data_IF_520578134639
#
_entry.id   IF_520578134639
#
_cell.length_a   1.000
_cell.length_b   1.000
_cell.length_c   1.000
_cell.angle_alpha   90.00
_cell.angle_beta   90.00
_cell.angle_gamma   90.00
#
_symmetry.space_group_name_H-M   'P 1'
#
loop_
_entity.id
_entity.type
_entity.pdbx_description
1 polymer ?
#
# COMPACT_ATOMS: atom_id res chain seq x y z
N UNK A 1 -38.22 -2.76 67.77
CA UNK A 1 -36.96 -2.54 67.44
C UNK A 1 -37.15 -3.49 66.30
N UNK A 2 -37.17 -1.96 65.24
CA UNK A 2 -37.02 -2.55 63.22
C UNK A 2 -36.56 -1.38 62.88
N UNK A 3 -35.13 -1.92 62.57
CA UNK A 3 -34.68 -0.46 62.01
C UNK A 3 -34.87 -0.90 60.27
N UNK A 4 -35.11 0.08 59.57
CA UNK A 4 -35.58 0.34 58.06
C UNK A 4 -33.78 0.95 57.58
N UNK A 5 -33.18 -0.04 57.08
CA UNK A 5 -31.86 0.29 56.57
C UNK A 5 -32.53 1.21 55.11
N UNK A 6 -32.49 2.11 54.88
CA UNK A 6 -32.51 3.46 53.49
C UNK A 6 -30.69 2.65 52.69
N UNK A 7 -31.00 1.56 51.96
CA UNK A 7 -29.79 1.74 51.11
C UNK A 7 -29.19 2.80 49.61
N UNK A 8 -28.30 3.52 49.79
CA UNK A 8 -28.16 4.41 49.10
C UNK A 8 -27.57 4.34 47.87
N UNK A 9 -28.27 5.30 46.62
CA UNK A 9 -28.49 4.91 45.19
C UNK A 9 -26.88 5.85 44.96
N UNK A 10 -26.11 4.52 44.41
CA UNK A 10 -24.86 5.04 44.20
C UNK A 10 -24.91 4.77 42.62
N UNK A 11 -25.91 4.01 41.57
CA UNK A 11 -25.61 3.56 40.34
C UNK A 11 -25.84 4.22 39.18
N UNK A 12 -26.10 5.27 38.94
CA UNK A 12 -26.18 6.64 37.72
C UNK A 12 -24.41 6.39 37.65
N UNK A 13 -23.58 6.74 38.21
CA UNK A 13 -22.15 6.94 37.87
C UNK A 13 -21.61 5.94 37.10
N UNK A 14 -21.30 5.20 37.65
CA UNK A 14 -20.58 3.57 36.70
C UNK A 14 -20.76 3.32 35.62
N UNK A 15 -21.86 3.78 34.96
CA UNK A 15 -22.71 3.01 33.51
C UNK A 15 -22.46 4.36 32.53
N UNK A 16 -22.54 5.70 33.44
CA UNK A 16 -21.90 6.88 32.25
C UNK A 16 -20.62 6.46 31.82
N UNK A 17 -19.57 6.23 32.57
CA UNK A 17 -18.08 5.77 32.20
C UNK A 17 -17.58 5.11 31.52
N UNK A 18 -18.19 3.80 31.54
CA UNK A 18 -17.81 2.82 30.36
C UNK A 18 -18.56 2.80 28.63
N UNK A 19 -20.20 3.71 28.81
CA UNK A 19 -20.25 4.37 27.22
C UNK A 19 -19.48 5.51 26.75
N UNK A 20 -18.61 6.09 27.55
CA UNK A 20 -17.58 7.09 27.34
C UNK A 20 -16.72 6.56 26.59
N UNK A 21 -15.86 5.68 27.38
CA UNK A 21 -14.45 4.53 26.44
C UNK A 21 -15.18 3.97 25.23
N UNK A 22 -16.57 3.40 25.62
CA UNK A 22 -16.42 3.02 24.33
C UNK A 22 -16.30 3.72 23.01
N UNK A 23 -17.06 5.17 23.19
CA UNK A 23 -17.14 5.43 21.88
C UNK A 23 -16.01 5.88 21.56
N UNK A 24 -15.12 6.45 22.62
CA UNK A 24 -13.35 7.08 22.30
C UNK A 24 -13.05 6.03 21.80
N UNK A 25 -13.31 4.90 21.99
CA UNK A 25 -12.39 3.41 21.62
C UNK A 25 -12.71 3.67 19.63
N UNK A 26 -14.73 3.59 20.07
CA UNK A 26 -14.64 3.35 18.51
C UNK A 26 -14.49 5.05 17.40
N UNK A 27 -14.04 5.82 18.22
CA UNK A 27 -13.52 7.05 17.34
C UNK A 27 -12.10 6.83 16.80
N UNK A 28 -11.35 6.23 17.72
CA UNK A 28 -9.97 5.69 17.44
C UNK A 28 -10.21 5.23 16.06
N UNK A 29 -10.72 3.80 16.06
CA UNK A 29 -11.09 3.00 15.16
C UNK A 29 -11.11 3.28 13.82
N UNK A 30 -12.27 4.26 13.77
CA UNK A 30 -12.68 5.04 12.53
C UNK A 30 -11.79 5.43 11.99
N UNK A 31 -10.81 6.24 12.74
CA UNK A 31 -9.77 7.46 12.32
C UNK A 31 -8.77 6.70 11.84
N UNK A 32 -8.09 5.46 12.12
CA UNK A 32 -7.36 4.38 11.74
C UNK A 32 -7.79 3.88 10.34
N UNK A 33 -8.97 3.75 9.92
CA UNK A 33 -9.64 3.27 8.93
C UNK A 33 -9.15 3.83 7.36
N UNK A 34 -9.28 5.11 8.27
CA UNK A 34 -9.00 6.82 6.64
C UNK A 34 -7.69 6.83 6.24
N UNK A 35 -6.80 6.36 7.56
CA UNK A 35 -5.23 6.52 6.92
C UNK A 35 -4.58 5.75 5.73
N UNK A 36 -5.29 4.60 4.99
CA UNK A 36 -4.82 4.13 3.87
C UNK A 36 -5.02 4.63 2.92
N UNK A 37 -3.41 5.59 3.13
CA UNK A 37 -3.11 6.07 1.20
C UNK A 37 -3.12 5.32 0.26
N UNK A 38 -4.14 5.08 -0.28
CA UNK A 38 -4.18 4.33 -1.88
C UNK A 38 -3.01 5.37 -2.48
N UNK A 39 -1.39 4.85 -2.66
CA UNK A 39 -1.34 5.93 -4.12
C UNK A 39 -1.84 5.07 -5.51
N UNK A 40 -2.18 6.30 -6.03
CA UNK A 40 -2.73 5.55 -7.36
C UNK A 40 -1.60 6.42 -8.48
N UNK A 41 -1.12 5.00 -8.86
CA UNK A 41 -0.54 5.42 -10.01
C UNK A 41 -0.76 5.84 -11.32
N UNK A 42 0.22 7.08 -11.90
CA UNK A 42 -0.24 8.00 -12.53
C UNK A 42 -0.16 7.78 -14.10
N UNK A 43 -1.12 7.54 -15.10
CA UNK A 43 -1.53 7.26 -16.43
C UNK A 43 -0.49 8.72 -17.08
N UNK A 44 0.51 8.06 -17.61
CA UNK A 44 1.06 9.02 -18.51
C UNK A 44 1.07 9.62 -19.74
N UNK A 45 -0.25 8.72 -20.73
CA UNK A 45 -0.42 8.51 -21.72
C UNK A 45 -0.17 10.55 -22.49
N UNK A 46 -0.38 11.47 -21.89
CA UNK A 46 -0.04 12.63 -22.63
C UNK A 46 1.32 13.28 -23.14
N UNK A 47 2.16 12.56 -22.06
CA UNK A 47 3.44 12.81 -22.40
C UNK A 47 4.38 11.34 -22.93
N UNK A 48 4.26 10.33 -22.85
CA UNK A 48 4.43 9.04 -23.01
C UNK A 48 4.09 8.65 -24.76
N UNK A 49 2.64 8.52 -25.15
CA UNK A 49 1.95 8.57 -26.31
C UNK A 49 2.73 9.59 -27.67
N UNK A 50 3.18 10.25 -27.52
CA UNK A 50 3.97 11.16 -28.98
C UNK A 50 5.69 10.57 -28.91
N UNK A 51 6.04 10.26 -27.58
CA UNK A 51 7.32 9.36 -27.64
C UNK A 51 7.78 8.10 -27.98
N UNK A 52 6.65 7.63 -28.07
CA UNK A 52 6.02 6.03 -28.74
C UNK A 52 5.52 5.82 -30.14
N UNK A 53 5.47 6.98 -30.71
CA UNK A 53 4.28 7.15 -31.75
C UNK A 53 5.38 6.32 -33.05
N UNK A 54 4.44 5.47 -33.81
CA UNK A 54 4.89 4.74 -34.68
C UNK A 54 5.14 3.15 -33.80
N UNK A 55 5.29 2.72 -32.54
CA UNK A 55 5.66 1.92 -31.90
C UNK A 55 4.85 1.04 -30.71
N UNK A 56 4.68 -0.25 -30.80
CA UNK A 56 3.77 -0.57 -29.75
C UNK A 56 4.75 -0.47 -28.16
N UNK A 57 4.74 0.47 -27.59
CA UNK A 57 5.48 1.16 -26.67
C UNK A 57 5.04 0.98 -25.56
N UNK A 58 5.72 0.47 -24.06
CA UNK A 58 4.94 0.70 -23.02
C UNK A 58 5.81 1.26 -22.04
N UNK A 59 6.05 1.96 -20.61
CA UNK A 59 6.75 2.41 -19.53
C UNK A 59 6.31 2.15 -18.03
N UNK A 60 6.72 1.75 -17.65
CA UNK A 60 6.28 1.42 -16.40
C UNK A 60 7.72 2.04 -14.90
N UNK A 61 6.76 2.73 -14.17
CA UNK A 61 8.13 3.19 -13.13
C UNK A 61 7.49 2.97 -11.53
N UNK A 62 8.67 2.22 -10.58
CA UNK A 62 8.14 1.64 -9.50
C UNK A 62 8.72 2.47 -8.62
N UNK A 63 8.30 2.78 -7.43
CA UNK A 63 9.48 3.33 -5.94
C UNK A 63 9.99 1.94 -5.70
N UNK A 64 11.29 1.35 -5.62
CA UNK A 64 12.09 0.21 -5.34
C UNK A 64 11.83 0.15 -3.84
N UNK A 65 11.47 0.87 -2.89
CA UNK A 65 10.91 0.78 -1.49
C UNK A 65 9.87 -0.03 -1.07
N UNK A 66 9.02 0.88 -1.79
CA UNK A 66 7.48 0.42 -1.42
C UNK A 66 6.59 -0.39 -2.52
N UNK A 67 7.32 -0.41 -3.43
CA UNK A 67 7.03 -1.28 -4.68
C UNK A 67 5.68 -0.64 -5.13
N UNK A 68 5.72 0.49 -4.53
CA UNK A 68 4.21 1.71 -5.62
C UNK A 68 4.71 2.03 -6.97
N UNK A 69 3.24 1.71 -7.75
CA UNK A 69 3.67 2.09 -9.02
C UNK A 69 3.59 3.67 -9.16
N UNK A 70 4.57 4.51 -9.45
CA UNK A 70 4.41 5.75 -9.60
C UNK A 70 3.80 6.07 -11.04
N UNK A 71 4.54 5.35 -12.32
CA UNK A 71 3.68 5.97 -13.37
C UNK A 71 3.82 4.92 -14.48
N UNK A 72 2.22 4.89 -15.42
CA UNK A 72 2.85 4.28 -16.18
C UNK A 72 2.08 4.46 -17.55
N UNK A 73 1.87 3.89 -18.72
CA UNK A 73 1.81 3.75 -19.93
C UNK A 73 1.65 2.69 -20.37
N UNK A 74 0.21 2.24 -21.47
CA UNK A 74 0.36 1.02 -22.23
C UNK A 74 -0.16 -0.30 -21.48
N UNK A 75 -0.63 -0.22 -20.33
CA UNK A 75 -0.64 -1.77 -19.52
C UNK A 75 -1.01 -2.66 -20.15
N UNK A 76 -1.32 -2.99 -20.84
CA UNK A 76 -1.65 -4.42 -22.02
C UNK A 76 0.12 -4.60 -22.46
N UNK A 77 0.29 -3.67 -23.30
CA UNK A 77 1.83 -4.20 -23.78
C UNK A 77 2.46 -4.65 -22.04
N UNK A 78 2.47 -3.54 -21.23
CA UNK A 78 3.64 -4.01 -20.44
C UNK A 78 3.36 -5.34 -19.50
N UNK A 79 2.18 -5.90 -19.74
CA UNK A 79 2.28 -7.16 -19.06
C UNK A 79 2.07 -8.51 -20.11
N UNK A 80 2.37 -7.76 -21.68
CA UNK A 80 3.40 -8.97 -22.28
C UNK A 80 4.48 -8.97 -22.52
N UNK A 81 4.55 -10.88 -22.01
CA UNK A 81 6.04 -11.30 -22.25
C UNK A 81 6.93 -11.48 -23.20
N UNK A 82 8.23 -10.96 -23.60
CA UNK A 82 8.62 -11.06 -24.68
C UNK A 82 10.41 -11.12 -24.45
N UNK A 83 11.10 -11.67 -25.48
CA UNK A 83 12.14 -12.26 -25.25
C UNK A 83 12.99 -11.23 -24.50
N UNK A 84 14.01 -11.48 -23.86
CA UNK A 84 14.74 -10.35 -22.85
C UNK A 84 15.81 -9.41 -23.96
N UNK A 85 16.37 -10.52 -24.93
CA UNK A 85 17.14 -10.31 -25.77
C UNK A 85 18.56 -10.18 -25.01
N UNK A 86 19.60 -8.75 -24.89
CA UNK A 86 20.61 -8.41 -24.22
C UNK A 86 20.19 -7.75 -22.78
N UNK A 87 19.09 -7.57 -22.43
CA UNK A 87 18.63 -7.16 -21.11
C UNK A 87 18.55 -8.34 -19.88
N UNK A 88 18.94 -9.90 -20.81
CA UNK A 88 18.63 -11.03 -19.76
C UNK A 88 20.38 -11.07 -19.35
N UNK A 89 21.37 -10.31 -20.06
CA UNK A 89 22.77 -9.81 -19.40
C UNK A 89 23.02 -9.36 -17.70
N UNK A 90 21.66 -9.04 -17.44
CA UNK A 90 21.80 -8.64 -16.37
C UNK A 90 21.86 -9.88 -15.33
N UNK A 91 20.61 -11.11 -15.39
CA UNK A 91 20.66 -11.94 -14.92
C UNK A 91 21.86 -12.59 -15.17
N UNK A 92 22.50 -13.29 -16.36
CA UNK A 92 23.83 -13.88 -16.65
C UNK A 92 24.88 -13.44 -15.72
N UNK A 93 24.67 -12.05 -15.36
CA UNK A 93 26.19 -11.25 -15.03
C UNK A 93 26.08 -11.24 -13.35
N UNK A 94 24.45 -11.37 -12.54
CA UNK A 94 24.18 -12.30 -11.51
C UNK A 94 24.99 -13.51 -11.22
N UNK A 95 24.19 -14.40 -12.38
CA UNK A 95 24.59 -16.03 -12.36
C UNK A 95 26.32 -16.48 -12.13
N UNK A 96 26.67 -15.28 -13.30
CA UNK A 96 28.29 -15.43 -13.43
C UNK A 96 29.11 -15.26 -11.92
N UNK A 97 28.77 -14.00 -11.46
CA UNK A 97 29.48 -13.68 -10.12
C UNK A 97 29.32 -14.77 -9.02
N UNK A 98 27.62 -15.56 -8.91
CA UNK A 98 27.30 -16.16 -7.91
C UNK A 98 28.08 -17.76 -7.99
N UNK A 99 28.53 -17.68 -9.32
CA UNK A 99 29.02 -18.95 -9.70
C UNK A 99 30.41 -19.02 -9.62
N UNK A 100 30.77 -18.04 -9.31
CA UNK A 100 32.57 -17.52 -9.15
C UNK A 100 33.13 -17.95 -10.90
N UNK A 101 32.25 -17.26 -11.39
CA UNK A 101 33.43 -17.40 -12.80
C UNK A 101 34.05 -16.34 -13.51
N UNK A 102 33.37 -14.72 -12.70
CA UNK A 102 33.69 -13.72 -13.03
C UNK A 102 33.90 -12.95 -11.50
N UNK A 103 34.90 -12.21 -11.05
CA UNK A 103 35.00 -11.18 -9.42
C UNK A 103 35.19 -9.93 -10.32
N UNK A 104 35.13 -9.26 -9.16
CA UNK A 104 35.57 -7.46 -9.22
C UNK A 104 36.96 -6.82 -9.66
#
# INVERSE_FOLDING_TARGET
>A
MLAVKIKPFTKPILIMKNTIHINFAIFLIIANIIYSSASASTDISTVASPLFEGTEGCFLLYDASTNAEIAQFNKAKCATQMAPDSTFKIALSLMAFDAEIIDQ
#
